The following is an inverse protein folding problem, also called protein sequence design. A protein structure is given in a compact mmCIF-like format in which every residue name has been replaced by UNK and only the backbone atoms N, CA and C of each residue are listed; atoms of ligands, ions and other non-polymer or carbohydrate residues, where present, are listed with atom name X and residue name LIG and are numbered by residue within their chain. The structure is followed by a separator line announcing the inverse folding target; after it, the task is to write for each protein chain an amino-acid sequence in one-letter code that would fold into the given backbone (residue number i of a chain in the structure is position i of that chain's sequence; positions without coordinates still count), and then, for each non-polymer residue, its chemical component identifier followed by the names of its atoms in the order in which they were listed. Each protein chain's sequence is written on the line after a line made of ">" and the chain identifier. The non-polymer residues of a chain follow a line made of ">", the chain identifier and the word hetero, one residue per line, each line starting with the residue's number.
data_IF_387254515055
#
_entry.id   IF_387254515055
#
_cell.length_a   1.000
_cell.length_b   1.000
_cell.length_c   1.000
_cell.angle_alpha   90.00
_cell.angle_beta   90.00
_cell.angle_gamma   90.00
#
_symmetry.space_group_name_H-M   'P 1'
#
loop_
_entity.id
_entity.type
_entity.pdbx_description
1 polymer ?
2 non-polymer ?
3 non-polymer ?
4 water ?
#
# COMPACT_ATOMS: atom_id res chain seq x y z
N UNK A 14 32.14 4.68 4.78
CA UNK A 14 30.98 3.80 4.92
C UNK A 14 30.25 4.10 6.24
N UNK A 16 30.35 7.15 7.39
CA UNK A 16 30.35 8.60 7.23
C UNK A 16 28.97 9.17 7.01
N UNK A 17 28.78 10.46 7.35
CA UNK A 17 27.44 11.05 7.37
C UNK A 17 26.83 11.14 5.98
N UNK A 18 27.66 11.23 4.93
CA UNK A 18 27.16 11.12 3.57
C UNK A 18 26.47 9.77 3.41
N UNK A 19 25.25 9.81 2.90
CA UNK A 19 24.53 8.60 2.78
C UNK A 19 23.69 8.24 3.99
N UNK A 20 23.54 9.14 4.95
CA UNK A 20 22.67 8.86 6.09
C UNK A 20 21.58 9.92 6.18
N UNK A 21 20.54 9.62 6.95
CA UNK A 21 19.42 10.51 7.16
C UNK A 21 18.79 10.13 8.49
N UNK A 22 17.58 10.63 8.76
CA UNK A 22 16.97 10.53 10.09
C UNK A 22 15.61 9.87 10.08
N UNK A 23 15.35 9.08 11.12
CA UNK A 23 14.01 8.59 11.39
C UNK A 23 13.21 9.64 12.14
N UNK A 24 11.95 9.32 12.46
CA UNK A 24 11.12 10.37 13.04
C UNK A 24 11.58 10.78 14.43
N UNK A 25 12.31 9.92 15.15
CA UNK A 25 12.91 10.25 16.44
C UNK A 25 14.28 10.92 16.30
N UNK A 26 14.68 11.27 15.09
CA UNK A 26 15.92 11.97 14.77
C UNK A 26 17.10 11.00 14.69
N UNK A 27 16.93 9.74 15.08
CA UNK A 27 18.07 8.84 15.07
C UNK A 27 18.55 8.61 13.64
N UNK A 28 19.82 8.30 13.51
CA UNK A 28 20.49 8.31 12.20
C UNK A 28 20.45 6.90 11.61
N UNK A 29 20.16 6.84 10.32
CA UNK A 29 20.07 5.58 9.58
C UNK A 29 20.72 5.78 8.22
N UNK A 30 21.18 4.67 7.65
CA UNK A 30 21.63 4.65 6.27
C UNK A 30 20.47 4.93 5.32
N UNK A 31 20.80 5.53 4.18
CA UNK A 31 19.82 5.69 3.10
C UNK A 31 19.31 4.38 2.53
N UNK A 32 19.92 3.25 2.90
CA UNK A 32 19.50 1.93 2.52
C UNK A 32 18.84 1.17 3.66
N UNK A 33 18.61 1.85 4.78
CA UNK A 33 17.98 1.20 5.94
C UNK A 33 16.63 0.59 5.61
N UNK A 34 16.39 -0.62 6.16
CA UNK A 34 15.16 -1.32 5.84
C UNK A 34 13.91 -0.56 6.22
N UNK A 35 13.93 0.16 7.33
CA UNK A 35 12.73 0.91 7.72
C UNK A 35 12.46 2.00 6.71
N UNK A 36 13.50 2.73 6.35
CA UNK A 36 13.39 3.79 5.35
C UNK A 36 12.95 3.25 4.01
N UNK A 37 13.52 2.13 3.56
CA UNK A 37 13.06 1.57 2.29
C UNK A 37 11.56 1.26 2.34
N UNK A 38 11.06 0.76 3.49
CA UNK A 38 9.64 0.45 3.62
C UNK A 38 8.79 1.71 3.51
N UNK A 39 9.12 2.76 4.23
CA UNK A 39 8.26 3.95 4.14
C UNK A 39 8.47 4.69 2.82
N UNK A 40 9.63 4.56 2.20
CA UNK A 40 9.83 5.12 0.86
C UNK A 40 8.95 4.39 -0.12
N UNK A 41 8.85 3.05 -0.03
CA UNK A 41 7.99 2.36 -0.98
C UNK A 41 6.52 2.68 -0.71
N UNK A 42 6.12 2.98 0.54
CA UNK A 42 4.77 3.50 0.76
C UNK A 42 4.56 4.81 0.01
N UNK A 43 5.55 5.71 -0.03
CA UNK A 43 5.48 6.95 -0.80
C UNK A 43 5.29 6.62 -2.27
N UNK A 44 6.10 5.71 -2.81
CA UNK A 44 5.98 5.35 -4.21
C UNK A 44 4.60 4.76 -4.50
N UNK A 45 4.06 3.93 -3.59
CA UNK A 45 2.69 3.42 -3.78
C UNK A 45 1.68 4.55 -3.75
N UNK A 46 1.85 5.50 -2.83
CA UNK A 46 0.92 6.61 -2.72
C UNK A 46 0.92 7.41 -4.02
N UNK A 47 2.10 7.64 -4.61
CA UNK A 47 2.19 8.34 -5.89
C UNK A 47 1.51 7.53 -6.99
N UNK A 48 1.62 6.19 -6.98
CA UNK A 48 0.93 5.41 -8.00
C UNK A 48 -0.57 5.54 -7.86
N UNK A 49 -1.07 5.56 -6.64
CA UNK A 49 -2.51 5.80 -6.47
C UNK A 49 -2.88 7.20 -6.95
N UNK A 50 -2.05 8.20 -6.69
CA UNK A 50 -2.33 9.54 -7.19
C UNK A 50 -2.39 9.60 -8.71
N UNK A 51 -1.53 8.82 -9.37
CA UNK A 51 -1.58 8.81 -10.84
C UNK A 51 -2.86 8.13 -11.35
N UNK A 52 -3.29 7.05 -10.68
CA UNK A 52 -4.58 6.44 -11.02
C UNK A 52 -5.74 7.44 -10.89
N UNK A 53 -5.72 8.24 -9.86
CA UNK A 53 -6.76 9.26 -9.69
C UNK A 53 -6.69 10.33 -10.75
N UNK A 54 -5.48 10.77 -11.04
CA UNK A 54 -5.31 11.92 -11.91
C UNK A 54 -5.55 11.57 -13.38
N UNK A 55 -5.11 10.38 -13.79
CA UNK A 55 -5.25 10.01 -15.20
C UNK A 55 -6.46 9.13 -15.44
N UNK A 56 -6.98 8.47 -14.38
CA UNK A 56 -8.08 7.53 -14.56
C UNK A 56 -9.51 8.04 -14.43
N UNK A 57 -9.74 9.21 -13.92
CA UNK A 57 -11.16 9.66 -14.02
C UNK A 57 -12.11 8.74 -13.26
N UNK A 58 -11.85 8.43 -12.00
CA UNK A 58 -12.78 7.56 -11.25
C UNK A 58 -14.04 8.27 -10.78
N UNK A 59 -15.07 7.45 -10.49
CA UNK A 59 -16.33 7.89 -9.86
C UNK A 59 -16.03 8.55 -8.51
N UNK A 60 -17.01 9.29 -7.98
CA UNK A 60 -16.80 10.00 -6.72
C UNK A 60 -16.54 9.03 -5.58
N UNK A 61 -17.26 7.91 -5.55
CA UNK A 61 -17.09 6.94 -4.46
C UNK A 61 -15.69 6.32 -4.47
N UNK A 62 -15.20 5.91 -5.64
CA UNK A 62 -13.86 5.34 -5.70
C UNK A 62 -12.82 6.40 -5.33
N UNK A 63 -13.03 7.64 -5.76
CA UNK A 63 -12.13 8.71 -5.38
C UNK A 63 -12.02 8.87 -3.87
N UNK A 64 -13.15 8.77 -3.16
CA UNK A 64 -13.15 8.97 -1.72
C UNK A 64 -12.43 7.82 -1.04
N UNK A 65 -12.63 6.59 -1.53
CA UNK A 65 -11.92 5.44 -0.99
C UNK A 65 -10.43 5.61 -1.20
N UNK A 66 -10.02 5.90 -2.43
CA UNK A 66 -8.59 6.01 -2.70
C UNK A 66 -7.93 7.16 -1.95
N UNK A 67 -8.64 8.28 -1.76
CA UNK A 67 -8.05 9.35 -0.97
C UNK A 67 -7.92 8.98 0.50
N UNK A 68 -8.84 8.19 1.04
CA UNK A 68 -8.64 7.72 2.41
C UNK A 68 -7.42 6.82 2.49
N UNK A 69 -7.23 5.95 1.50
CA UNK A 69 -6.06 5.10 1.46
C UNK A 69 -4.79 5.93 1.39
N UNK A 70 -4.77 6.97 0.55
CA UNK A 70 -3.59 7.83 0.51
C UNK A 70 -3.28 8.45 1.87
N UNK A 71 -4.30 8.82 2.63
CA UNK A 71 -4.08 9.33 3.98
C UNK A 71 -3.52 8.22 4.87
N UNK A 72 -4.08 7.03 4.76
CA UNK A 72 -3.63 5.89 5.54
C UNK A 72 -2.17 5.57 5.27
N UNK A 73 -1.72 5.73 4.03
CA UNK A 73 -0.33 5.39 3.69
C UNK A 73 0.65 6.32 4.41
N UNK A 74 0.29 7.58 4.64
CA UNK A 74 1.13 8.42 5.48
C UNK A 74 1.07 7.97 6.93
N UNK A 75 -0.07 7.47 7.41
CA UNK A 75 -0.08 6.94 8.76
C UNK A 75 0.86 5.76 8.86
N UNK A 76 0.86 4.90 7.82
CA UNK A 76 1.75 3.73 7.78
C UNK A 76 3.23 4.16 7.73
N UNK A 77 3.55 5.18 6.94
CA UNK A 77 4.92 5.69 6.93
C UNK A 77 5.34 6.29 8.25
N UNK A 78 4.42 7.00 8.92
CA UNK A 78 4.72 7.52 10.26
C UNK A 78 5.03 6.36 11.20
N UNK A 79 4.24 5.28 11.13
CA UNK A 79 4.46 4.10 11.97
C UNK A 79 5.85 3.53 11.69
N UNK A 80 6.12 3.25 10.42
CA UNK A 80 7.40 2.62 10.05
C UNK A 80 8.61 3.49 10.39
N UNK A 81 8.44 4.80 10.35
CA UNK A 81 9.55 5.70 10.62
C UNK A 81 9.77 5.94 12.10
N UNK A 82 8.91 5.41 12.99
CA UNK A 82 8.96 5.71 14.43
C UNK A 82 9.27 4.44 15.19
N UNK A 83 10.50 4.26 15.67
CA UNK A 83 10.81 3.04 16.41
C UNK A 83 9.86 2.82 17.58
N UNK A 84 9.50 1.53 17.81
CA UNK A 84 8.70 1.18 18.97
C UNK A 84 9.59 1.19 20.21
N UNK A 85 9.15 1.93 21.22
CA UNK A 85 9.85 1.97 22.49
C UNK A 85 8.86 1.73 23.62
N UNK A 86 9.41 1.24 24.74
CA UNK A 86 8.67 1.10 25.99
C UNK A 86 8.39 2.47 26.58
N UNK A 87 7.14 2.72 26.93
CA UNK A 87 6.78 3.99 27.55
C UNK A 87 7.35 5.18 26.78
N UNK A 88 6.78 5.52 25.63
CA UNK A 88 7.27 6.68 24.86
C UNK A 88 6.85 7.99 25.52
N UNK A 89 7.55 9.06 25.15
CA UNK A 89 7.21 10.40 25.65
C UNK A 89 5.73 10.70 25.41
N UNK A 90 5.31 10.60 24.16
CA UNK A 90 3.90 10.72 23.83
C UNK A 90 3.50 9.60 22.86
N UNK A 91 2.23 9.20 22.91
CA UNK A 91 1.78 8.02 22.17
C UNK A 91 1.97 8.18 20.68
N UNK A 92 2.67 7.25 20.04
CA UNK A 92 2.93 7.38 18.61
C UNK A 92 1.72 7.06 17.75
N UNK A 93 1.67 7.68 16.58
CA UNK A 93 0.72 7.29 15.55
C UNK A 93 1.11 5.96 14.94
N UNK A 94 0.21 5.00 15.01
CA UNK A 94 0.42 3.64 14.51
C UNK A 94 -0.81 3.16 13.75
N UNK A 95 -0.57 2.34 12.72
CA UNK A 95 -1.65 1.57 12.11
C UNK A 95 -2.26 0.63 13.12
N UNK A 96 -3.59 0.55 13.12
CA UNK A 96 -4.37 -0.30 14.01
C UNK A 96 -5.20 -1.28 13.18
N UNK A 97 -5.69 -2.34 13.87
CA UNK A 97 -6.47 -3.36 13.16
C UNK A 97 -7.68 -2.76 12.47
N UNK A 98 -8.23 -1.69 13.05
CA UNK A 98 -9.38 -1.00 12.47
C UNK A 98 -9.12 -0.56 11.03
N UNK A 99 -7.88 -0.17 10.70
CA UNK A 99 -7.58 0.22 9.33
C UNK A 99 -7.77 -0.96 8.38
N UNK A 100 -7.34 -2.16 8.82
CA UNK A 100 -7.41 -3.32 7.97
C UNK A 100 -8.85 -3.78 7.85
N UNK A 101 -9.61 -3.75 8.96
CA UNK A 101 -11.03 -4.06 8.92
C UNK A 101 -11.74 -3.17 7.91
N UNK A 102 -11.39 -1.88 7.88
CA UNK A 102 -12.00 -1.01 6.86
C UNK A 102 -11.64 -1.46 5.44
N UNK A 103 -10.36 -1.79 5.18
CA UNK A 103 -10.04 -2.27 3.83
C UNK A 103 -10.83 -3.52 3.48
N UNK A 104 -10.95 -4.43 4.44
CA UNK A 104 -11.71 -5.65 4.17
C UNK A 104 -13.17 -5.37 3.87
N UNK A 105 -13.78 -4.45 4.59
CA UNK A 105 -15.16 -4.09 4.29
C UNK A 105 -15.30 -3.60 2.86
N UNK A 106 -14.33 -2.79 2.40
CA UNK A 106 -14.37 -2.30 1.03
C UNK A 106 -14.15 -3.45 0.05
N UNK A 107 -13.22 -4.36 0.36
CA UNK A 107 -13.01 -5.51 -0.51
C UNK A 107 -14.30 -6.29 -0.72
N UNK A 108 -14.99 -6.56 0.38
CA UNK A 108 -16.24 -7.35 0.30
C UNK A 108 -17.30 -6.63 -0.53
N UNK A 109 -17.44 -5.32 -0.33
CA UNK A 109 -18.50 -4.58 -1.03
C UNK A 109 -18.23 -4.48 -2.51
N UNK A 110 -16.99 -4.18 -2.88
CA UNK A 110 -16.65 -4.01 -4.28
C UNK A 110 -16.51 -5.34 -5.03
N UNK A 111 -16.25 -6.45 -4.31
CA UNK A 111 -16.15 -7.75 -4.97
C UNK A 111 -17.51 -8.40 -5.20
N UNK A 112 -18.58 -7.88 -4.60
CA UNK A 112 -19.85 -8.59 -4.61
C UNK A 112 -20.42 -8.77 -6.00
N UNK A 113 -20.29 -7.78 -6.86
CA UNK A 113 -20.87 -7.90 -8.19
C UNK A 113 -19.95 -8.49 -9.23
N UNK A 114 -18.72 -8.75 -8.87
CA UNK A 114 -17.81 -9.24 -9.88
C UNK A 114 -18.08 -10.71 -10.16
N UNK A 115 -17.89 -11.14 -11.40
CA UNK A 115 -18.02 -12.58 -11.69
C UNK A 115 -16.88 -13.36 -11.03
N UNK A 116 -17.13 -14.65 -10.81
CA UNK A 116 -16.06 -15.50 -10.30
C UNK A 116 -14.94 -15.56 -11.33
N UNK A 117 -13.71 -15.50 -10.85
CA UNK A 117 -12.53 -15.56 -11.68
C UNK A 117 -11.81 -16.87 -11.42
N UNK A 118 -11.37 -17.52 -12.49
CA UNK A 118 -10.68 -18.80 -12.41
C UNK A 118 -9.25 -18.73 -12.93
N UNK A 119 -8.75 -17.54 -13.28
CA UNK A 119 -7.37 -17.46 -13.72
C UNK A 119 -6.91 -16.02 -13.58
N UNK A 120 -5.64 -15.85 -13.88
CA UNK A 120 -5.04 -14.54 -13.94
C UNK A 120 -5.63 -13.70 -15.06
N UNK A 121 -5.64 -12.39 -14.85
CA UNK A 121 -6.14 -11.45 -15.84
C UNK A 121 -4.99 -10.58 -16.34
N UNK A 122 -4.96 -10.34 -17.64
CA UNK A 122 -3.96 -9.44 -18.19
C UNK A 122 -4.24 -8.03 -17.69
N UNK A 123 -3.26 -7.36 -17.12
CA UNK A 123 -3.50 -6.01 -16.60
C UNK A 123 -3.64 -5.02 -17.72
N UNK A 124 -4.56 -4.09 -17.55
CA UNK A 124 -4.74 -3.04 -18.50
C UNK A 124 -6.19 -2.56 -18.46
N UNK A 125 -6.72 -2.20 -19.60
CA UNK A 125 -8.12 -1.81 -19.77
C UNK A 125 -8.24 -0.33 -20.01
N UNK A 126 -8.98 0.34 -19.12
CA UNK A 126 -9.06 1.80 -19.16
C UNK A 126 -7.82 2.36 -18.51
N UNK A 127 -7.56 3.65 -18.69
CA UNK A 127 -6.50 4.24 -17.88
C UNK A 127 -6.64 3.92 -16.39
N UNK A 128 -7.86 4.04 -15.85
CA UNK A 128 -8.03 3.78 -14.42
C UNK A 128 -7.71 2.33 -14.06
N UNK A 129 -8.26 1.35 -14.80
CA UNK A 129 -8.02 -0.04 -14.43
C UNK A 129 -6.54 -0.41 -14.58
N UNK A 130 -5.89 0.13 -15.61
CA UNK A 130 -4.49 -0.16 -15.84
C UNK A 130 -3.64 0.46 -14.75
N UNK A 131 -3.95 1.66 -14.33
CA UNK A 131 -3.15 2.30 -13.30
C UNK A 131 -3.45 1.76 -11.92
N UNK A 132 -4.63 1.17 -11.69
CA UNK A 132 -4.86 0.42 -10.45
C UNK A 132 -4.05 -0.87 -10.40
N UNK A 133 -3.81 -1.53 -11.53
CA UNK A 133 -2.89 -2.65 -11.55
C UNK A 133 -1.47 -2.17 -11.26
N UNK A 134 -1.02 -1.06 -11.85
CA UNK A 134 0.32 -0.55 -11.52
C UNK A 134 0.41 -0.30 -10.02
N UNK A 135 -0.57 0.38 -9.46
CA UNK A 135 -0.57 0.65 -8.03
C UNK A 135 -0.58 -0.63 -7.21
N UNK A 136 -1.36 -1.62 -7.64
CA UNK A 136 -1.39 -2.90 -6.95
C UNK A 136 0.01 -3.47 -6.84
N UNK A 137 0.75 -3.49 -7.96
CA UNK A 137 2.08 -4.10 -7.96
C UNK A 137 3.07 -3.30 -7.11
N UNK A 138 2.94 -1.98 -7.09
CA UNK A 138 3.83 -1.18 -6.25
C UNK A 138 3.49 -1.37 -4.78
N UNK A 139 2.18 -1.44 -4.43
CA UNK A 139 1.82 -1.76 -3.05
C UNK A 139 2.37 -3.10 -2.63
N UNK A 140 2.31 -4.11 -3.50
CA UNK A 140 2.88 -5.42 -3.14
C UNK A 140 4.38 -5.34 -2.90
N UNK A 141 5.07 -4.50 -3.66
CA UNK A 141 6.49 -4.25 -3.44
C UNK A 141 6.70 -3.59 -2.10
N UNK A 142 5.87 -2.59 -1.77
CA UNK A 142 5.96 -1.99 -0.45
C UNK A 142 5.71 -2.98 0.67
N UNK A 143 4.79 -3.94 0.47
CA UNK A 143 4.52 -4.93 1.49
C UNK A 143 5.78 -5.74 1.76
N UNK A 144 6.48 -6.14 0.70
CA UNK A 144 7.70 -6.92 0.87
C UNK A 144 8.72 -6.11 1.67
N UNK A 145 8.85 -4.81 1.34
CA UNK A 145 9.78 -3.97 2.08
C UNK A 145 9.37 -3.84 3.54
N UNK A 146 8.07 -3.76 3.80
CA UNK A 146 7.59 -3.66 5.17
C UNK A 146 7.90 -4.93 5.98
N UNK A 147 7.76 -6.11 5.35
CA UNK A 147 8.19 -7.34 6.02
C UNK A 147 9.69 -7.37 6.24
N UNK A 148 10.49 -6.86 5.30
CA UNK A 148 11.92 -6.83 5.51
C UNK A 148 12.28 -5.92 6.68
N UNK A 149 11.51 -4.83 6.89
CA UNK A 149 11.77 -3.95 8.05
C UNK A 149 11.47 -4.67 9.35
N UNK A 150 10.37 -5.45 9.42
CA UNK A 150 10.07 -6.24 10.60
C UNK A 150 11.17 -7.26 10.82
N UNK A 151 11.65 -7.88 9.74
CA UNK A 151 12.67 -8.92 9.90
C UNK A 151 13.95 -8.32 10.47
N UNK A 152 14.28 -7.09 10.06
CA UNK A 152 15.47 -6.41 10.56
C UNK A 152 15.31 -5.93 12.00
N UNK A 153 14.07 -5.66 12.43
CA UNK A 153 13.78 -5.06 13.74
C UNK A 153 12.54 -5.71 14.34
N UNK A 154 12.65 -6.97 14.75
CA UNK A 154 11.46 -7.72 15.13
C UNK A 154 10.71 -7.14 16.30
N UNK A 155 11.40 -6.43 17.19
CA UNK A 155 10.75 -5.81 18.33
C UNK A 155 10.50 -4.33 18.14
N UNK A 156 11.10 -3.71 17.14
CA UNK A 156 11.07 -2.26 16.98
C UNK A 156 10.18 -1.76 15.87
N UNK A 157 9.65 -2.67 15.03
CA UNK A 157 8.80 -2.33 13.88
C UNK A 157 7.51 -3.14 14.00
N UNK A 158 6.37 -2.49 13.78
CA UNK A 158 5.06 -3.15 13.79
C UNK A 158 4.83 -3.97 12.54
N UNK A 159 4.13 -5.10 12.69
CA UNK A 159 3.72 -5.85 11.50
C UNK A 159 2.46 -5.28 10.85
N UNK A 160 1.76 -4.35 11.52
CA UNK A 160 0.50 -3.90 10.97
C UNK A 160 0.64 -3.09 9.67
N UNK A 161 1.71 -2.29 9.46
CA UNK A 161 1.87 -1.67 8.13
C UNK A 161 1.90 -2.73 7.03
N UNK A 162 2.66 -3.79 7.23
CA UNK A 162 2.73 -4.83 6.19
C UNK A 162 1.39 -5.51 5.99
N UNK A 163 0.67 -5.76 7.10
CA UNK A 163 -0.66 -6.41 6.96
C UNK A 163 -1.63 -5.48 6.24
N UNK A 164 -1.52 -4.18 6.50
CA UNK A 164 -2.33 -3.21 5.79
C UNK A 164 -2.04 -3.24 4.30
N UNK A 165 -0.77 -3.24 3.93
CA UNK A 165 -0.40 -3.22 2.52
C UNK A 165 -0.85 -4.51 1.84
N UNK A 166 -0.80 -5.63 2.56
CA UNK A 166 -1.32 -6.90 2.03
C UNK A 166 -2.80 -6.80 1.64
N UNK A 167 -3.63 -6.29 2.54
CA UNK A 167 -5.06 -6.18 2.23
C UNK A 167 -5.28 -5.12 1.15
N UNK A 168 -4.47 -4.06 1.15
CA UNK A 168 -4.61 -3.00 0.14
C UNK A 168 -4.41 -3.57 -1.26
N UNK A 169 -3.47 -4.53 -1.43
CA UNK A 169 -3.30 -5.04 -2.79
C UNK A 169 -4.49 -5.90 -3.21
N UNK A 170 -5.16 -6.56 -2.26
CA UNK A 170 -6.41 -7.23 -2.58
C UNK A 170 -7.44 -6.23 -3.07
N UNK A 171 -7.58 -5.11 -2.36
CA UNK A 171 -8.57 -4.12 -2.73
C UNK A 171 -8.24 -3.53 -4.10
N UNK A 172 -6.96 -3.22 -4.35
CA UNK A 172 -6.64 -2.62 -5.64
C UNK A 172 -6.89 -3.59 -6.78
N UNK A 173 -6.72 -4.92 -6.55
CA UNK A 173 -7.11 -5.88 -7.60
C UNK A 173 -8.60 -5.80 -7.86
N UNK A 174 -9.39 -5.86 -6.81
CA UNK A 174 -10.85 -5.81 -6.93
C UNK A 174 -11.28 -4.55 -7.66
N UNK A 175 -10.72 -3.39 -7.24
CA UNK A 175 -11.11 -2.14 -7.87
C UNK A 175 -10.68 -2.09 -9.33
N UNK A 176 -9.52 -2.66 -9.68
CA UNK A 176 -9.18 -2.69 -11.11
C UNK A 176 -10.19 -3.47 -11.90
N UNK A 177 -10.73 -4.56 -11.34
CA UNK A 177 -11.75 -5.30 -12.07
C UNK A 177 -13.04 -4.50 -12.22
N UNK A 178 -13.49 -3.81 -11.14
CA UNK A 178 -14.67 -2.96 -11.21
C UNK A 178 -14.52 -1.94 -12.32
N UNK A 179 -13.31 -1.32 -12.37
CA UNK A 179 -13.10 -0.23 -13.32
C UNK A 179 -12.91 -0.68 -14.77
N UNK A 180 -12.59 -1.93 -15.01
CA UNK A 180 -12.12 -2.38 -16.31
C UNK A 180 -13.26 -2.50 -17.28
N UNK A 181 -13.26 -1.72 -18.37
CA UNK A 181 -14.31 -1.93 -19.40
C UNK A 181 -14.07 -3.12 -20.29
N UNK A 182 -12.86 -3.68 -20.33
CA UNK A 182 -12.58 -4.90 -21.07
C UNK A 182 -13.04 -6.15 -20.32
N UNK A 183 -13.67 -5.98 -19.15
CA UNK A 183 -13.94 -7.16 -18.35
C UNK A 183 -12.64 -7.85 -17.95
N UNK A 184 -12.73 -9.15 -17.80
CA UNK A 184 -11.60 -10.00 -17.41
C UNK A 184 -11.02 -10.64 -18.68
N UNK A 185 -9.83 -10.20 -19.09
CA UNK A 185 -9.09 -10.80 -20.19
C UNK A 185 -8.15 -11.84 -19.60
N UNK A 186 -8.46 -13.11 -19.83
CA UNK A 186 -7.82 -14.20 -19.10
C UNK A 186 -6.48 -14.63 -19.72
N UNK A 187 -5.53 -14.92 -18.83
CA UNK A 187 -4.30 -15.60 -19.22
C UNK A 187 -4.64 -16.97 -19.82
N UNK A 188 -3.95 -17.30 -20.91
CA UNK A 188 -4.05 -18.64 -21.50
C UNK A 188 -2.69 -19.31 -21.33
N UNK A 189 -2.51 -20.17 -20.33
CA UNK A 189 -1.18 -20.74 -20.08
C UNK A 189 -0.59 -21.40 -21.31
N UNK A 190 0.63 -20.99 -21.65
CA UNK A 190 1.32 -21.48 -22.82
C UNK A 190 0.62 -21.22 -24.11
N UNK A 191 -0.33 -20.30 -24.13
CA UNK A 191 -1.16 -20.09 -25.31
C UNK A 191 -0.91 -18.78 -26.02
#
# INVERSE_FOLDING_TARGET
>A
GSHMAVHLTRIYTRTGDDGTTGLSDMSRVAKTDARLVAYADCDEANAAIGAALALGHPDTQITDVLRQIQNDLFDAGADLSTPIVENPKHPPLRIAQSYIDRLEGWCDAYNAGLPALKSFVLPGGSPLSALLHVARTVVRRAERSAWAAVDAHPEGVSVLPAKYLNRLSDLLFILSRVANPDGDVLWRPGGDRTAS
#
